data_IF_100747619605
#
_entry.id   IF_100747619605
#
_cell.length_a   1.000
_cell.length_b   1.000
_cell.length_c   1.000
_cell.angle_alpha   90.00
_cell.angle_beta   90.00
_cell.angle_gamma   90.00
#
_symmetry.space_group_name_H-M   'P 1'
#
loop_
_entity.id
_entity.type
_entity.pdbx_description
1 polymer ?
#
# COMPACT_ATOMS: atom_id res chain seq x y z
N UNK A 1 -1.36 -0.94 -3.34
CA UNK A 1 -2.64 -0.46 -2.96
C UNK A 1 -2.48 0.16 -1.94
N UNK A 2 -1.54 0.07 -0.52
CA UNK A 2 -1.58 1.04 0.52
C UNK A 2 -1.09 2.51 0.79
N UNK A 3 -0.14 2.45 -0.37
CA UNK A 3 0.06 3.54 -0.62
C UNK A 3 -0.85 4.39 -1.10
N UNK A 4 -2.20 4.58 -1.92
CA UNK A 4 -3.01 4.60 -2.22
C UNK A 4 -4.25 5.13 -1.45
N UNK A 5 -3.99 4.41 -0.36
CA UNK A 5 -4.77 4.33 1.20
C UNK A 5 -4.23 5.43 2.13
N UNK A 6 -2.76 5.39 2.23
CA UNK A 6 -2.43 6.97 2.99
C UNK A 6 -2.73 7.69 2.06
N UNK A 7 -2.72 7.57 1.13
CA UNK A 7 -2.96 9.20 0.00
C UNK A 7 -3.81 9.72 0.27
N UNK A 8 -5.19 8.82 0.47
CA UNK A 8 -6.83 9.45 1.01
C UNK A 8 -6.99 9.65 2.11
N UNK A 9 -6.34 8.90 2.85
CA UNK A 9 -6.59 9.40 4.69
C UNK A 9 -5.79 10.57 4.50
N UNK A 10 -4.94 11.24 3.70
CA UNK A 10 -4.22 12.02 3.60
C UNK A 10 -4.92 13.40 3.44
N UNK A 11 -5.55 13.31 1.84
CA UNK A 11 -6.85 14.17 1.21
C UNK A 11 -7.91 14.04 1.86
N UNK A 12 -8.64 13.23 2.62
CA UNK A 12 -9.80 13.30 3.48
C UNK A 12 -9.44 14.09 5.04
N UNK A 13 -8.53 14.19 5.00
CA UNK A 13 -7.88 15.11 6.41
C UNK A 13 -7.81 13.90 7.75
N UNK A 14 -7.97 12.53 7.39
CA UNK A 14 -8.11 11.77 8.34
C UNK A 14 -6.94 11.46 9.30
N UNK A 15 -5.80 11.82 8.35
CA UNK A 15 -4.11 11.67 8.85
C UNK A 15 -3.84 12.58 9.89
N UNK A 16 -4.41 13.65 9.66
CA UNK A 16 -4.49 15.10 10.39
C UNK A 16 -4.55 14.82 11.51
N UNK A 17 -6.05 14.42 11.36
CA UNK A 17 -7.27 13.83 13.12
C UNK A 17 -6.73 13.26 13.42
N UNK A 18 -5.58 12.12 13.16
CA UNK A 18 -5.45 10.90 13.89
C UNK A 18 -3.96 11.01 14.54
N UNK A 19 -3.57 12.35 13.61
CA UNK A 19 -1.70 12.60 14.06
C UNK A 19 -2.01 13.58 15.73
N UNK A 20 -3.16 14.38 15.73
CA UNK A 20 -3.39 15.67 16.69
C UNK A 20 -4.10 14.44 17.99
N UNK A 21 -5.20 13.78 17.44
CA UNK A 21 -5.16 12.32 18.73
C UNK A 21 -4.10 11.49 19.32
N UNK A 22 -3.28 11.08 18.31
CA UNK A 22 -2.18 10.16 19.12
C UNK A 22 -1.46 11.32 20.18
N UNK A 23 -1.01 12.85 19.36
CA UNK A 23 -0.37 13.76 20.18
C UNK A 23 -0.68 14.05 21.16
N UNK A 24 -2.24 14.60 21.39
CA UNK A 24 -2.60 14.48 22.76
C UNK A 24 -2.76 13.55 24.07
N UNK A 25 -3.09 12.36 22.89
CA UNK A 25 -2.85 11.21 23.98
C UNK A 25 -1.21 10.68 24.18
N UNK A 26 -0.27 11.02 24.02
CA UNK A 26 0.98 10.59 24.12
C UNK A 26 1.11 9.02 23.42
N UNK A 27 0.44 8.91 22.19
CA UNK A 27 0.22 7.48 21.81
C UNK A 27 1.72 7.48 20.68
N UNK A 28 2.44 6.18 20.98
CA UNK A 28 3.68 6.49 20.09
C UNK A 28 3.60 5.70 19.09
N UNK A 29 2.01 4.85 18.99
CA UNK A 29 2.31 3.82 18.05
C UNK A 29 1.87 4.50 16.21
N UNK A 30 2.06 3.56 15.30
CA UNK A 30 2.52 4.09 13.91
C UNK A 30 0.96 4.68 13.63
N UNK A 31 0.46 5.80 12.51
CA UNK A 31 -0.31 6.07 11.88
C UNK A 31 -0.40 5.45 11.15
N UNK A 32 0.29 4.88 10.58
CA UNK A 32 0.61 4.11 9.04
C UNK A 32 2.14 3.16 9.40
N UNK A 33 1.68 1.80 9.14
CA UNK A 33 2.65 0.63 9.20
C UNK A 33 2.71 -0.48 7.67
N UNK A 34 3.49 -0.25 7.06
CA UNK A 34 3.70 -1.99 6.04
C UNK A 34 4.68 -2.72 6.65
N UNK A 35 4.27 -3.66 6.66
CA UNK A 35 5.13 -5.02 6.71
C UNK A 35 5.66 -5.46 5.48
N UNK A 36 6.34 -5.76 5.02
CA UNK A 36 7.13 -6.74 3.86
C UNK A 36 7.95 -7.61 4.31
N UNK A 37 8.83 -7.43 3.09
CA UNK A 37 10.44 -8.73 3.12
C UNK A 37 9.89 -9.77 1.84
N UNK A 38 10.98 -10.45 1.85
CA UNK A 38 11.73 -11.41 1.29
C UNK A 38 11.71 -12.95 1.76
N UNK A 39 11.39 -14.04 1.27
CA UNK A 39 11.33 -15.25 2.41
C UNK A 39 13.12 -15.92 2.02
N UNK A 40 13.62 -16.47 3.02
CA UNK A 40 14.75 -17.38 2.86
C UNK A 40 14.74 -17.76 1.38
N UNK A 41 13.84 -18.80 1.21
CA UNK A 41 13.66 -19.73 0.22
C UNK A 41 14.11 -18.60 -1.50
N UNK A 42 13.11 -17.24 -1.06
CA UNK A 42 13.34 -16.79 -2.26
C UNK A 42 14.65 -16.03 -2.83
N UNK A 43 14.93 -15.62 -1.53
CA UNK A 43 16.52 -14.94 -1.36
C UNK A 43 17.64 -16.06 -2.11
N UNK A 44 17.37 -17.37 -1.50
CA UNK A 44 18.55 -18.56 -2.05
C UNK A 44 18.29 -18.64 -3.69
N UNK A 45 16.88 -18.71 -4.53
CA UNK A 45 16.93 -18.72 -5.59
C UNK A 45 17.56 -17.41 -6.06
N UNK A 46 17.55 -16.37 -5.56
CA UNK A 46 17.96 -15.49 -6.09
C UNK A 46 19.68 -15.02 -6.36
N UNK A 47 20.02 -15.92 -5.41
CA UNK A 47 21.57 -15.80 -4.90
C UNK A 47 22.07 -14.93 -4.06
N UNK A 48 20.72 -14.52 -3.26
CA UNK A 48 20.74 -13.26 -1.75
C UNK A 48 20.69 -13.91 -0.76
N UNK A 49 20.68 -15.26 -0.65
CA UNK A 49 20.79 -15.98 0.63
C UNK A 49 21.40 -15.10 1.86
N UNK A 50 20.42 -15.16 3.20
CA UNK A 50 21.47 -14.36 3.94
C UNK A 50 22.43 -15.18 4.83
N UNK A 51 23.54 -14.92 5.59
CA UNK A 51 24.38 -15.71 6.10
C UNK A 51 23.85 -16.33 7.03
N UNK A 52 22.98 -15.63 8.11
CA UNK A 52 21.68 -16.18 8.91
C UNK A 52 20.86 -17.22 8.69
N UNK A 53 20.67 -17.55 7.22
CA UNK A 53 19.79 -18.28 6.93
C UNK A 53 18.19 -17.67 6.88
N UNK A 54 17.85 -16.45 7.53
CA UNK A 54 16.76 -16.15 8.33
C UNK A 54 15.93 -15.45 6.63
N UNK A 55 14.94 -14.88 6.41
CA UNK A 55 14.02 -14.43 5.35
C UNK A 55 14.54 -12.81 6.01
N UNK A 56 14.48 -11.76 4.41
CA UNK A 56 14.37 -10.66 5.16
C UNK A 56 13.82 -10.03 5.07
N UNK A 57 13.27 -9.23 6.15
CA UNK A 57 11.95 -7.91 6.50
C UNK A 57 12.60 -6.66 5.97
N UNK A 58 11.34 -5.74 6.25
CA UNK A 58 11.53 -4.47 5.43
C UNK A 58 10.12 -3.93 6.41
N UNK A 59 10.18 -3.02 7.00
CA UNK A 59 9.14 -2.06 7.29
C UNK A 59 9.08 -0.59 7.37
N UNK A 60 8.34 -0.26 6.68
CA UNK A 60 8.09 1.04 6.66
C UNK A 60 6.85 1.67 7.91
N UNK A 61 7.45 2.75 8.31
CA UNK A 61 6.25 3.62 9.14
C UNK A 61 6.40 5.21 9.04
N UNK A 62 4.93 5.64 9.35
CA UNK A 62 4.78 6.61 9.64
C UNK A 62 4.44 6.75 11.19
N UNK A 63 5.25 7.81 11.80
CA UNK A 63 4.79 7.64 13.42
C UNK A 63 4.72 9.39 13.39
N UNK A 64 4.11 9.95 14.75
CA UNK A 64 4.24 11.37 15.10
C UNK A 64 5.39 11.83 15.31
N UNK A 65 6.05 12.77 14.62
CA UNK A 65 7.45 13.34 15.12
C UNK A 65 7.08 14.17 16.30
N UNK A 66 8.42 14.30 17.18
CA UNK A 66 8.32 15.61 18.48
C UNK A 66 8.92 16.37 17.95
N UNK A 67 9.26 16.43 17.11
CA UNK A 67 9.71 17.62 16.66
C UNK A 67 9.17 18.58 15.63
N UNK A 68 8.49 17.88 14.95
CA UNK A 68 8.14 17.67 13.41
C UNK A 68 6.65 17.18 13.69
N UNK A 69 5.22 17.26 12.24
CA UNK A 69 4.17 16.50 12.45
C UNK A 69 4.59 14.78 12.60
N UNK A 70 5.70 14.49 11.51
CA UNK A 70 5.66 13.12 10.76
C UNK A 70 7.28 13.17 11.36
N UNK A 71 7.27 11.25 11.25
CA UNK A 71 8.74 10.70 11.15
C UNK A 71 8.17 9.53 10.56
N UNK A 72 9.00 9.62 9.28
CA UNK A 72 9.10 8.33 8.48
C UNK A 72 9.85 7.44 8.59
N UNK A 73 9.90 6.13 8.91
CA UNK A 73 11.23 5.11 9.08
C UNK A 73 10.82 4.08 8.52
N UNK A 74 12.16 3.89 8.22
CA UNK A 74 12.01 2.44 7.31
C UNK A 74 13.28 1.22 7.94
N UNK A 75 13.21 0.58 8.20
CA UNK A 75 13.89 -0.53 8.55
C UNK A 75 14.16 -2.16 7.92
N UNK A 76 15.26 -2.53 8.22
CA UNK A 76 15.48 -3.80 7.32
C UNK A 76 16.53 -4.72 8.43
N UNK A 77 15.90 -5.81 8.32
CA UNK A 77 16.73 -6.85 8.87
C UNK A 77 16.19 -8.10 9.12
N UNK A 78 16.88 -8.99 9.60
CA UNK A 78 16.44 -10.36 9.99
C UNK A 78 15.10 -10.46 10.01
N UNK A 79 13.87 -11.50 9.38
CA UNK A 79 12.70 -11.50 9.64
C UNK A 79 12.61 -13.23 9.94
N UNK A 80 11.17 -13.63 9.76
CA UNK A 80 10.51 -14.78 9.90
C UNK A 80 9.56 -14.70 9.36
N UNK A 81 9.06 -15.83 8.58
CA UNK A 81 7.72 -16.16 8.10
C UNK A 81 6.22 -16.25 8.74
N UNK A 82 5.32 -15.86 9.37
CA UNK A 82 4.57 -15.39 10.41
C UNK A 82 3.64 -17.41 9.98
N UNK A 83 2.39 -17.14 10.12
CA UNK A 83 1.42 -18.41 10.00
C UNK A 83 0.38 -18.18 9.04
N UNK A 84 0.46 -16.60 8.68
CA UNK A 84 -0.43 -16.01 7.99
C UNK A 84 0.62 -15.75 6.80
N UNK A 85 2.14 -16.30 6.30
CA UNK A 85 2.91 -16.13 5.40
C UNK A 85 3.44 -14.99 5.06
N UNK A 86 2.85 -13.87 6.23
CA UNK A 86 3.80 -12.48 5.50
C UNK A 86 5.28 -12.59 6.99
N UNK A 87 6.24 -11.99 6.36
CA UNK A 87 7.34 -11.69 6.66
C UNK A 87 7.57 -10.73 7.64
N UNK A 88 7.45 -11.03 9.23
CA UNK A 88 7.16 -10.01 10.35
C UNK A 88 9.09 -9.77 10.73
N UNK A 89 9.37 -8.71 11.31
CA UNK A 89 11.02 -8.25 11.91
C UNK A 89 11.44 -9.16 13.09
N UNK A 90 12.46 -9.73 13.32
CA UNK A 90 13.00 -10.17 13.80
C UNK A 90 14.20 -9.46 14.77
N UNK A 91 14.01 -8.18 14.20
CA UNK A 91 15.45 -7.39 14.99
C UNK A 91 15.24 -6.27 16.21
N UNK A 92 13.71 -6.20 16.78
CA UNK A 92 13.49 -5.82 18.08
C UNK A 92 13.49 -4.14 17.57
N UNK A 93 14.53 -3.92 18.47
CA UNK A 93 14.97 -1.87 18.49
C UNK A 93 16.00 -1.94 17.92
N UNK A 94 16.62 -2.90 17.16
CA UNK A 94 18.40 -2.75 16.59
C UNK A 94 18.01 -3.25 14.72
N UNK A 95 17.52 -2.70 14.06
CA UNK A 95 17.34 -2.95 12.76
C UNK A 95 18.75 -3.04 12.26
N UNK A 96 18.93 -4.34 11.10
CA UNK A 96 20.34 -4.02 10.40
C UNK A 96 20.35 -2.33 9.83
N UNK A 97 19.53 -1.92 9.03
CA UNK A 97 19.74 -1.09 8.56
C UNK A 97 18.30 -0.06 8.52
N UNK A 98 18.89 1.39 9.12
CA UNK A 98 17.50 2.12 9.37
C UNK A 98 18.11 3.58 9.01
N UNK A 99 16.55 4.27 8.25
CA UNK A 99 16.62 5.56 7.43
C UNK A 99 15.31 5.97 8.61
N UNK A 100 15.63 7.37 8.96
CA UNK A 100 14.38 7.89 9.79
C UNK A 100 14.79 9.33 9.10
N UNK A 101 13.31 10.15 8.16
CA UNK A 101 13.16 11.21 7.99
C UNK A 101 12.11 11.95 8.69
N UNK A 102 12.55 13.28 8.93
CA UNK A 102 11.68 14.07 9.65
C UNK A 102 10.63 14.95 8.47
N UNK A 103 9.55 15.21 8.98
CA UNK A 103 8.99 15.57 7.70
C UNK A 103 7.83 17.21 8.54
N UNK A 104 7.07 17.87 8.23
CA UNK A 104 6.23 18.55 8.28
C UNK A 104 5.02 17.95 7.58
N UNK A 105 3.73 18.58 7.79
CA UNK A 105 2.54 17.80 7.01
C UNK A 105 2.29 18.25 5.85
N UNK A 106 3.39 19.69 5.36
CA UNK A 106 3.06 20.37 3.96
C UNK A 106 3.65 19.51 2.99
N UNK A 107 5.39 19.44 3.80
CA UNK A 107 6.55 18.03 2.68
C UNK A 107 5.76 17.13 2.49
N UNK A 108 5.14 16.02 3.91
CA UNK A 108 4.63 14.89 3.54
C UNK A 108 3.41 15.23 2.57
N UNK A 109 2.71 15.82 2.48
CA UNK A 109 1.73 16.21 1.51
C UNK A 109 1.87 16.27 0.13
N UNK A 110 2.53 16.95 0.04
CA UNK A 110 3.42 17.38 -1.45
C UNK A 110 3.67 15.72 -1.80
N UNK A 111 4.89 15.07 -0.76
CA UNK A 111 5.23 13.75 -1.08
C UNK A 111 4.65 12.51 -1.90
N UNK A 112 3.72 12.89 -1.26
CA UNK A 112 2.01 11.58 -1.55
C UNK A 112 1.23 12.55 -2.62
N UNK A 113 1.46 13.45 -2.82
CA UNK A 113 0.49 14.40 -4.16
C UNK A 113 1.58 13.88 -5.41
N UNK A 114 2.86 13.86 -4.82
CA UNK A 114 3.61 13.57 -6.34
C UNK A 114 3.83 12.14 -6.65
N UNK A 115 3.83 11.30 -5.52
CA UNK A 115 3.32 9.67 -5.37
C UNK A 115 2.30 9.43 -6.58
N UNK A 116 1.34 9.45 -5.61
CA UNK A 116 0.26 9.37 -6.16
C UNK A 116 0.24 10.19 -8.07
N UNK A 117 0.74 10.85 -8.35
CA UNK A 117 0.50 11.87 -9.71
C UNK A 117 1.26 10.47 -10.65
N UNK A 118 2.70 10.67 -9.84
CA UNK A 118 3.90 8.76 -10.96
C UNK A 118 2.64 7.86 -11.01
N UNK A 119 2.12 7.43 -10.13
CA UNK A 119 1.80 6.44 -10.10
C UNK A 119 0.30 6.24 -11.01
N UNK A 120 -0.30 7.08 -11.14
CA UNK A 120 -1.34 7.32 -12.02
C UNK A 120 -0.96 7.21 -13.46
N UNK A 121 0.14 7.96 -13.73
CA UNK A 121 0.70 8.11 -15.02
C UNK A 121 1.67 6.67 -15.50
N UNK A 122 2.18 6.45 -14.29
CA UNK A 122 3.09 4.75 -14.82
C UNK A 122 1.60 3.86 -15.24
N UNK A 123 0.41 3.80 -14.26
CA UNK A 123 -0.31 2.83 -14.68
C UNK A 123 -1.41 3.29 -15.82
N UNK A 124 -0.91 4.36 -16.27
CA UNK A 124 -1.74 4.53 -17.66
C UNK A 124 -1.11 4.61 -18.84
N UNK A 125 0.26 4.51 -18.58
CA UNK A 125 1.23 3.88 -19.36
C UNK A 125 1.79 2.62 -19.69
N UNK A 126 1.34 1.56 -18.31
CA UNK A 126 1.08 0.44 -18.25
C UNK A 126 0.04 -0.17 -19.03
N UNK A 127 -1.25 0.31 -19.15
CA UNK A 127 -2.29 0.20 -19.69
C UNK A 127 -2.25 0.64 -21.20
N UNK A 128 -1.60 1.46 -21.51
CA UNK A 128 -1.46 1.61 -22.87
C UNK A 128 -1.16 0.53 -24.01
N UNK A 129 0.62 0.26 -23.06
CA UNK A 129 1.50 -0.79 -23.63
C UNK A 129 0.52 -2.44 -23.55
N UNK A 130 -0.23 -2.14 -22.70
CA UNK A 130 -1.14 -4.25 -21.96
C UNK A 130 -2.52 -3.75 -22.14
N UNK A 131 -2.94 -3.35 -23.18
CA UNK A 131 -4.41 -2.98 -23.02
C UNK A 131 -5.24 -4.51 -22.27
N UNK A 132 -6.26 -3.82 -21.09
CA UNK A 132 -6.96 -4.94 -20.86
C UNK A 132 -7.61 -5.92 -21.84
N UNK A 133 -7.69 -7.14 -21.96
CA UNK A 133 -8.19 -7.90 -23.15
C UNK A 133 -9.64 -7.67 -21.97
N UNK A 134 -10.75 -7.22 -23.62
CA UNK A 134 -12.69 -6.90 -22.98
C UNK A 134 -12.50 -9.11 -23.00
N UNK A 135 -12.99 -9.15 -21.51
CA UNK A 135 -13.91 -10.44 -21.68
C UNK A 135 -14.72 -10.45 -22.55
N UNK A 136 -14.89 -10.96 -23.91
CA UNK A 136 -16.02 -11.21 -25.11
C UNK A 136 -17.35 -11.51 -24.42
N UNK A 137 -18.18 -10.14 -24.09
CA UNK A 137 -19.15 -10.32 -23.69
C UNK A 137 -20.02 -11.42 -24.28
N UNK A 138 -20.49 -12.95 -23.67
CA UNK A 138 -21.47 -13.85 -24.64
C UNK A 138 -22.56 -12.98 -24.96
N UNK A 139 -22.57 -12.79 -26.29
CA UNK A 139 -23.89 -12.27 -27.10
C UNK A 139 -24.46 -12.14 -26.32
N UNK A 140 -25.27 -11.26 -25.83
CA UNK A 140 -26.65 -11.23 -25.52
C UNK A 140 -27.29 -11.77 -26.41
N UNK A 141 -28.27 -12.70 -25.63
CA UNK A 141 -29.28 -13.38 -26.63
C UNK A 141 -30.25 -12.41 -26.62
N UNK A 142 -30.18 -12.07 -27.85
CA UNK A 142 -31.42 -11.24 -28.51
C UNK A 142 -33.02 -11.61 -28.17
N UNK A 143 -33.18 -11.58 -26.68
CA UNK A 143 -34.59 -11.89 -26.53
C UNK A 143 -36.15 -11.64 -27.52
N UNK A 144 -36.10 -12.40 -28.79
CA UNK A 144 -37.06 -12.32 -29.18
C UNK A 144 -38.24 -11.55 -28.65
N UNK A 145 -39.01 -10.50 -28.72
CA UNK A 145 -40.42 -10.31 -28.59
C UNK A 145 -41.12 -11.15 -28.87
N UNK A 146 -42.25 -11.77 -27.89
CA UNK A 146 -43.02 -12.89 -28.34
C UNK A 146 -44.16 -11.88 -29.48
N UNK A 147 -44.22 -12.25 -30.51
CA UNK A 147 -45.06 -12.29 -31.73
C UNK A 147 -46.76 -12.56 -31.39
N UNK A 148 -47.32 -11.66 -30.41
CA UNK A 148 -48.80 -11.97 -30.16
C UNK A 148 -49.22 -10.69 -29.17
N UNK A 149 -50.04 -9.23 -29.71
CA UNK A 149 -50.32 -8.78 -28.96
C UNK A 149 -51.85 -8.70 -30.01
N UNK A 150 -52.58 -9.21 -28.91
CA UNK A 150 -54.10 -8.94 -30.36
C UNK A 150 -54.50 -7.83 -29.93
N UNK A 151 -54.76 -7.08 -31.18
CA UNK A 151 -55.08 -5.98 -32.14
C UNK A 151 -56.50 -5.53 -31.33
N UNK A 152 -56.73 -4.67 -30.58
CA UNK A 152 -58.00 -4.47 -29.71
C UNK A 152 -58.05 -2.83 -29.67
N UNK A 153 -58.84 -2.62 -30.87
CA UNK A 153 -59.76 -1.21 -30.67
C UNK A 153 -60.23 -1.20 -29.69
N UNK A 154 -60.40 0.19 -28.78
CA UNK A 154 -61.70 0.71 -28.74
C UNK A 154 -60.93 1.92 -28.13
#
# INVERSE_FOLDING_TARGET
AEVLELCRKLMGGELRYLMQVKKKNGDSTPLYQCLGGTSAEKLARYGRARADGKSLSRTAQLVCGSKTDFLFVADSGPGETNAKGLIVPRFGKNPENHVSVSMTFELFSELMLMTKTHYQSWLTAYYLQNPIKSATMPAQETYAAPDNAPNTLF
#
